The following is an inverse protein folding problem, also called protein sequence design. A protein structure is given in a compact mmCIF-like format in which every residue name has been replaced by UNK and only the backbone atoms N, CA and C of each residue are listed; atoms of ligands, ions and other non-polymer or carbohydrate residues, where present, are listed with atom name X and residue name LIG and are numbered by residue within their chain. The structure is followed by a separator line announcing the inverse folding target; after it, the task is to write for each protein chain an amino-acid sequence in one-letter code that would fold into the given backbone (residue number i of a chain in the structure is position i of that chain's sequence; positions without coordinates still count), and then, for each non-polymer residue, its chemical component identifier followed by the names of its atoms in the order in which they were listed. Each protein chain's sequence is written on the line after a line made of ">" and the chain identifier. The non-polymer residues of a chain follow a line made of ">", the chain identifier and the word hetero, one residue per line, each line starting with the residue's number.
data_IF_907234675425
#
_entry.id   IF_907234675425
#
_cell.length_a   1.000
_cell.length_b   1.000
_cell.length_c   1.000
_cell.angle_alpha   90.00
_cell.angle_beta   90.00
_cell.angle_gamma   90.00
#
_symmetry.space_group_name_H-M   'P 1'
#
loop_
_entity.id
_entity.type
_entity.pdbx_description
1 polymer ?
#
# COMPACT_ATOMS: atom_id res chain seq x y z
N UNK A 1 -3.81 -4.20 -11.15
CA UNK A 1 -3.12 -4.57 -9.61
C UNK A 1 -2.86 -3.01 -8.65
N UNK A 2 -1.89 -2.24 -9.29
CA UNK A 2 -2.25 -1.16 -8.59
C UNK A 2 -2.63 0.44 -8.45
N UNK A 3 -4.04 0.03 -9.04
CA UNK A 3 -5.07 0.95 -9.08
C UNK A 3 -6.21 1.07 -7.75
N UNK A 4 -5.99 1.24 -6.74
CA UNK A 4 -7.59 1.98 -6.08
C UNK A 4 -8.42 2.63 -7.00
N UNK A 5 -9.82 2.53 -6.79
CA UNK A 5 -10.72 3.74 -7.02
C UNK A 5 -11.61 3.63 -6.04
N UNK A 6 -11.58 4.99 -5.52
CA UNK A 6 -12.63 5.01 -4.18
C UNK A 6 -14.07 4.98 -4.71
N UNK A 7 -14.81 4.11 -4.17
CA UNK A 7 -16.59 4.22 -4.21
C UNK A 7 -16.97 5.74 -4.55
N UNK A 8 -18.37 5.91 -5.43
CA UNK A 8 -18.54 6.48 -6.21
C UNK A 8 -17.59 8.06 -6.73
N UNK A 9 -16.47 7.89 -6.79
CA UNK A 9 -15.50 8.73 -7.75
C UNK A 9 -15.32 8.94 -9.03
N UNK A 10 -16.09 7.41 -9.44
CA UNK A 10 -16.28 7.15 -11.08
C UNK A 10 -16.57 7.78 -12.47
N UNK A 11 -17.43 9.01 -11.59
CA UNK A 11 -17.72 10.12 -12.46
C UNK A 11 -16.73 11.45 -12.44
N UNK A 12 -15.58 11.07 -12.05
CA UNK A 12 -14.33 12.06 -12.27
C UNK A 12 -13.79 11.63 -12.92
N UNK A 13 -13.40 10.55 -13.72
CA UNK A 13 -13.11 9.78 -15.10
C UNK A 13 -13.64 11.26 -16.43
N UNK A 14 -14.95 11.21 -16.63
CA UNK A 14 -15.58 11.67 -17.55
C UNK A 14 -15.61 13.11 -17.37
N UNK A 15 -15.28 13.65 -16.01
CA UNK A 15 -15.29 14.92 -15.63
C UNK A 15 -13.49 15.52 -15.89
N UNK A 16 -12.83 14.83 -16.11
CA UNK A 16 -11.22 15.22 -16.29
C UNK A 16 -10.91 15.25 -17.93
N UNK A 17 -11.94 14.01 -18.49
CA UNK A 17 -11.85 14.07 -20.02
C UNK A 17 -12.46 15.36 -20.44
N UNK A 18 -13.54 15.89 -19.95
CA UNK A 18 -14.38 17.22 -20.23
C UNK A 18 -13.41 18.33 -19.85
N UNK A 19 -12.70 18.71 -18.85
CA UNK A 19 -12.21 19.54 -18.38
C UNK A 19 -10.80 19.49 -19.62
N UNK A 20 -10.03 18.35 -19.92
CA UNK A 20 -8.71 18.10 -20.70
C UNK A 20 -9.44 19.06 -22.25
N UNK A 21 -11.16 18.30 -22.84
CA UNK A 21 -11.30 18.70 -23.95
C UNK A 21 -11.10 20.56 -24.06
N UNK A 22 -12.16 21.16 -22.84
CA UNK A 22 -12.35 22.25 -22.51
C UNK A 22 -11.12 23.38 -22.86
N UNK A 23 -9.97 22.89 -21.74
CA UNK A 23 -9.09 24.07 -21.72
C UNK A 23 -7.92 23.41 -22.84
N UNK A 24 -7.97 22.83 -23.33
CA UNK A 24 -7.29 22.20 -24.52
C UNK A 24 -8.54 23.27 -25.91
N UNK A 25 -9.11 22.86 -26.15
CA UNK A 25 -9.69 23.80 -27.04
C UNK A 25 -9.47 25.47 -26.51
N UNK A 26 -9.53 25.70 -25.90
CA UNK A 26 -9.61 27.55 -25.27
C UNK A 26 -7.56 27.69 -25.22
N UNK A 27 -6.85 27.03 -24.84
CA UNK A 27 -5.59 27.08 -25.14
C UNK A 27 -5.24 26.86 -27.09
N UNK A 28 -5.93 26.16 -27.95
CA UNK A 28 -6.22 26.30 -29.25
C UNK A 28 -6.24 27.44 -29.94
N UNK A 29 -7.22 28.03 -29.53
CA UNK A 29 -7.67 29.01 -29.75
C UNK A 29 -7.43 30.05 -29.23
N UNK A 30 -6.66 30.02 -28.49
CA UNK A 30 -5.77 31.27 -28.05
C UNK A 30 -4.65 31.57 -28.78
N UNK A 31 -4.02 30.44 -29.11
CA UNK A 31 -2.98 29.94 -29.52
C UNK A 31 -2.57 30.16 -31.25
N UNK A 32 -4.26 29.83 -32.25
CA UNK A 32 -4.10 29.77 -33.35
C UNK A 32 -4.04 31.12 -34.52
N UNK A 33 -3.50 32.20 -33.63
CA UNK A 33 -2.95 33.34 -34.20
C UNK A 33 -1.24 33.59 -34.02
N UNK A 34 -0.68 32.41 -32.99
CA UNK A 34 0.52 32.28 -32.61
C UNK A 34 0.87 31.94 -33.93
N UNK A 35 2.35 31.96 -33.99
CA UNK A 35 3.55 30.89 -35.11
C UNK A 35 3.24 29.61 -34.33
N UNK A 36 3.28 28.67 -35.70
CA UNK A 36 2.74 27.80 -35.20
C UNK A 36 3.77 26.48 -34.67
N UNK A 37 4.93 26.87 -34.47
CA UNK A 37 6.54 26.10 -33.16
C UNK A 37 5.79 26.41 -31.92
N UNK A 38 5.45 27.59 -31.57
CA UNK A 38 5.01 28.02 -30.29
C UNK A 38 3.44 27.23 -29.86
N UNK A 39 2.73 27.20 -31.19
CA UNK A 39 1.44 26.39 -30.33
C UNK A 39 1.73 24.92 -30.32
N UNK A 40 2.74 23.99 -31.00
CA UNK A 40 3.26 22.73 -30.98
C UNK A 40 3.84 22.99 -29.37
N UNK A 41 4.93 23.94 -28.98
CA UNK A 41 5.28 23.69 -27.89
C UNK A 41 4.22 23.80 -26.75
N UNK A 42 3.47 24.43 -27.18
CA UNK A 42 2.27 24.70 -25.54
C UNK A 42 1.44 23.31 -25.58
N UNK A 43 0.98 23.02 -26.86
CA UNK A 43 0.25 22.01 -26.54
C UNK A 43 0.64 20.81 -26.19
N UNK A 44 2.02 20.31 -27.01
CA UNK A 44 3.11 19.09 -26.15
C UNK A 44 3.27 19.60 -24.74
N UNK A 45 3.58 20.75 -24.14
CA UNK A 45 3.66 20.74 -22.88
C UNK A 45 2.29 20.48 -21.99
N UNK A 46 0.98 20.92 -22.30
CA UNK A 46 -0.12 20.60 -21.74
C UNK A 46 -0.54 19.37 -21.98
N UNK A 47 0.10 18.39 -22.99
CA UNK A 47 -0.64 17.31 -22.97
C UNK A 47 0.37 15.77 -21.94
N UNK A 48 1.61 16.67 -22.25
CA UNK A 48 2.63 16.11 -21.01
C UNK A 48 2.17 16.02 -19.58
N UNK A 49 1.75 17.59 -19.77
CA UNK A 49 1.33 17.85 -17.92
C UNK A 49 -0.24 16.91 -17.70
N UNK A 50 -0.88 16.27 -18.33
CA UNK A 50 -2.46 15.80 -18.24
C UNK A 50 -1.66 13.98 -18.34
N UNK A 51 -0.89 13.92 -19.26
CA UNK A 51 -0.65 12.64 -18.92
C UNK A 51 0.02 12.05 -17.62
N UNK A 52 0.93 13.02 -17.30
CA UNK A 52 1.74 12.98 -16.12
C UNK A 52 0.88 12.87 -14.57
N UNK A 53 0.00 13.96 -14.72
CA UNK A 53 -1.10 14.26 -13.87
C UNK A 53 -2.50 13.27 -13.75
N UNK A 54 -2.58 12.79 -15.27
CA UNK A 54 -3.85 12.01 -15.22
C UNK A 54 -3.04 10.42 -15.30
N UNK A 55 -1.75 10.22 -15.08
CA UNK A 55 -1.40 8.61 -14.43
C UNK A 55 -1.19 8.55 -13.15
N UNK A 56 -0.63 10.06 -12.13
CA UNK A 56 -0.93 9.49 -11.00
C UNK A 56 -2.31 10.03 -10.19
N UNK A 57 -3.12 11.00 -11.15
CA UNK A 57 -4.44 11.07 -9.98
C UNK A 57 -5.64 9.63 -10.71
N UNK A 58 -5.40 9.25 -11.43
CA UNK A 58 -6.46 7.78 -12.40
C UNK A 58 -5.84 6.84 -11.54
N UNK A 59 -4.88 6.57 -11.87
CA UNK A 59 -4.14 5.21 -11.41
C UNK A 59 -4.52 5.40 -9.86
N UNK A 60 -4.19 6.13 -9.01
CA UNK A 60 -4.50 6.06 -7.88
C UNK A 60 -5.85 6.88 -7.73
N UNK A 61 -7.15 6.36 -7.80
CA UNK A 61 -7.96 7.09 -7.86
C UNK A 61 -8.35 7.53 -6.34
N UNK A 62 -8.15 8.62 -5.92
CA UNK A 62 -8.64 8.67 -4.18
C UNK A 62 -8.92 10.49 -4.50
N UNK A 63 -8.08 11.05 -3.45
CA UNK A 63 -8.24 11.99 -3.11
C UNK A 63 -6.85 13.29 -4.02
N UNK A 64 -6.14 12.22 -4.97
CA UNK A 64 -5.32 12.38 -5.96
C UNK A 64 -5.52 13.00 -7.10
N UNK A 65 -7.28 12.98 -7.17
CA UNK A 65 -7.89 13.53 -8.46
C UNK A 65 -7.89 15.01 -8.24
N UNK A 66 -7.91 15.52 -6.71
CA UNK A 66 -8.11 16.88 -6.50
C UNK A 66 -6.88 17.60 -7.38
N UNK A 67 -5.78 16.95 -7.48
CA UNK A 67 -4.72 18.09 -7.96
C UNK A 67 -4.49 18.08 -9.41
N UNK A 68 -5.15 16.60 -10.58
CA UNK A 68 -5.15 16.88 -11.66
C UNK A 68 -6.15 18.40 -12.08
N UNK A 69 -7.12 18.72 -11.03
CA UNK A 69 -8.38 19.59 -11.38
C UNK A 69 -7.96 20.48 -10.93
N UNK A 70 -6.98 20.76 -10.23
CA UNK A 70 -6.59 21.74 -9.51
C UNK A 70 -5.43 22.52 -10.29
N UNK A 71 -4.54 21.54 -10.63
CA UNK A 71 -3.46 21.99 -12.33
C UNK A 71 -3.69 22.39 -12.80
N UNK A 72 -4.73 21.53 -13.34
CA UNK A 72 -5.75 21.91 -15.11
C UNK A 72 -6.39 23.41 -15.17
N UNK A 73 -6.70 23.90 -13.47
CA UNK A 73 -7.19 24.96 -13.54
C UNK A 73 -6.79 26.46 -13.51
N UNK A 74 -5.04 26.26 -12.56
CA UNK A 74 -4.02 26.84 -12.72
C UNK A 74 -3.24 26.83 -14.14
N UNK A 75 -3.58 25.83 -15.05
CA UNK A 75 -3.54 26.29 -16.36
C UNK A 75 -4.88 27.00 -17.57
N UNK A 76 -5.51 26.46 -16.76
CA UNK A 76 -6.39 27.36 -18.05
C UNK A 76 -6.40 28.85 -17.36
N UNK A 77 -6.13 29.30 -15.86
CA UNK A 77 -5.88 30.31 -15.40
C UNK A 77 -4.73 31.52 -16.46
N UNK A 78 -3.30 30.37 -16.78
CA UNK A 78 -2.87 31.36 -17.30
C UNK A 78 -2.68 31.58 -18.66
N UNK A 79 -3.90 31.23 -19.36
CA UNK A 79 -4.45 31.49 -20.71
C UNK A 79 -5.72 32.84 -20.80
N UNK A 80 -5.67 32.21 -19.81
CA UNK A 80 -6.96 33.95 -19.32
C UNK A 80 -6.27 35.55 -19.50
N UNK A 81 -7.15 36.37 -20.26
CA UNK A 81 -6.47 37.71 -20.51
C UNK A 81 -7.01 38.40 -19.25
N UNK A 82 -6.27 39.41 -19.02
CA UNK A 82 -6.60 40.83 -18.17
C UNK A 82 -8.09 41.56 -17.84
N UNK A 83 -8.52 41.43 -19.13
CA UNK A 83 -10.19 41.88 -19.85
C UNK A 83 -11.25 41.16 -19.06
N UNK A 84 -10.72 39.71 -18.64
CA UNK A 84 -12.13 38.92 -18.22
C UNK A 84 -11.91 38.88 -16.54
N UNK A 85 -11.15 39.33 -16.04
CA UNK A 85 -10.62 39.11 -14.82
C UNK A 85 -12.07 39.23 -13.93
N UNK A 86 -12.33 40.28 -14.42
CA UNK A 86 -13.71 40.90 -13.13
C UNK A 86 -14.96 39.97 -12.82
N UNK A 87 -15.27 39.02 -14.06
CA UNK A 87 -16.58 38.10 -13.90
C UNK A 87 -16.03 36.77 -14.07
N UNK A 88 -15.03 36.37 -14.27
CA UNK A 88 -13.81 35.24 -14.70
C UNK A 88 -13.31 34.32 -13.04
N UNK A 89 -12.75 35.70 -12.44
CA UNK A 89 -11.84 34.97 -11.12
C UNK A 89 -12.66 34.33 -10.15
N UNK A 90 -13.97 35.27 -9.88
CA UNK A 90 -15.23 34.51 -8.95
C UNK A 90 -15.81 33.24 -9.44
N UNK A 91 -15.73 33.22 -10.83
CA UNK A 91 -16.09 31.75 -11.43
C UNK A 91 -15.21 30.85 -11.10
N UNK A 92 -14.22 30.82 -11.54
CA UNK A 92 -12.96 30.52 -11.32
C UNK A 92 -12.72 30.10 -10.20
N UNK A 93 -12.46 30.64 -8.90
CA UNK A 93 -12.88 30.68 -7.43
C UNK A 93 -14.33 29.56 -6.96
N UNK A 94 -15.05 30.20 -7.15
CA UNK A 94 -16.32 29.35 -7.05
C UNK A 94 -16.16 28.01 -7.56
N UNK A 95 -15.78 27.78 -8.84
CA UNK A 95 -15.68 26.38 -9.66
C UNK A 95 -13.97 25.79 -9.01
N UNK A 96 -12.96 26.12 -8.66
CA UNK A 96 -11.87 25.69 -7.12
C UNK A 96 -12.47 25.25 -6.05
N UNK A 97 -13.75 26.36 -5.48
CA UNK A 97 -14.08 25.95 -4.16
C UNK A 97 -15.24 24.82 -4.16
N UNK A 98 -15.99 24.86 -5.32
CA UNK A 98 -16.89 24.02 -5.55
C UNK A 98 -16.51 22.50 -5.99
N UNK A 99 -15.20 22.49 -7.09
CA UNK A 99 -14.11 21.13 -6.82
C UNK A 99 -13.85 20.64 -5.62
N UNK A 100 -12.95 22.01 -4.41
CA UNK A 100 -12.58 21.33 -3.66
C UNK A 100 -13.72 20.80 -2.31
N UNK A 101 -14.65 21.57 -2.20
CA UNK A 101 -15.72 21.31 -1.21
C UNK A 101 -16.32 19.78 -2.13
N UNK A 102 -16.45 19.37 -3.21
CA UNK A 102 -16.78 18.02 -3.68
C UNK A 102 -15.69 16.74 -3.73
N UNK A 103 -14.82 17.28 -3.14
CA UNK A 103 -13.72 16.09 -3.11
C UNK A 103 -13.60 16.08 -1.62
N UNK A 104 -14.16 16.95 -0.86
CA UNK A 104 -13.79 17.09 0.76
C UNK A 104 -14.72 15.22 0.68
N UNK A 105 -13.84 14.61 1.77
CA UNK A 105 -14.46 13.05 1.74
C UNK A 105 -16.41 13.72 2.18
N UNK A 106 -17.43 12.60 2.12
CA UNK A 106 -18.68 12.47 2.59
C UNK A 106 -18.76 12.05 3.99
N UNK A 107 -18.46 12.99 4.98
CA UNK A 107 -17.99 12.48 6.51
C UNK A 107 -18.56 13.48 7.48
N UNK A 108 -19.49 13.43 7.94
CA UNK A 108 -18.91 14.89 8.80
C UNK A 108 -18.47 14.73 10.35
N UNK A 109 -17.80 13.22 11.02
CA UNK A 109 -17.50 12.74 11.95
C UNK A 109 -16.02 13.19 12.70
N UNK A 110 -14.83 13.34 11.59
CA UNK A 110 -13.81 13.01 12.33
C UNK A 110 -12.14 13.43 11.68
N UNK A 111 -12.64 14.06 10.35
CA UNK A 111 -11.22 14.70 9.59
C UNK A 111 -10.82 15.73 9.59
N UNK A 112 -11.98 17.09 9.90
CA UNK A 112 -12.24 18.58 9.37
C UNK A 112 -10.85 18.90 10.62
N UNK A 113 -10.43 18.53 11.93
CA UNK A 113 -9.86 19.43 12.69
C UNK A 113 -8.17 18.87 12.55
N UNK A 114 -8.31 17.36 11.32
CA UNK A 114 -6.68 17.38 11.20
C UNK A 114 -6.13 17.45 10.18
N UNK A 115 -7.05 17.69 9.16
CA UNK A 115 -6.30 16.88 7.71
C UNK A 115 -6.50 18.63 6.65
N UNK A 116 -6.09 19.70 7.15
CA UNK A 116 -6.66 20.75 5.60
C UNK A 116 -5.42 21.83 5.96
N UNK A 117 -5.41 22.71 7.51
CA UNK A 117 -4.84 23.66 8.07
C UNK A 117 -3.57 23.64 8.23
N UNK A 118 -3.43 22.40 8.91
CA UNK A 118 -1.34 22.42 8.91
C UNK A 118 -0.65 21.94 7.80
N UNK A 119 -1.19 21.37 7.23
CA UNK A 119 -0.52 20.55 5.88
C UNK A 119 0.00 21.76 5.03
N UNK A 120 -0.88 23.10 4.61
CA UNK A 120 -0.74 23.55 3.47
C UNK A 120 0.44 24.89 4.36
N UNK A 121 0.06 25.35 5.76
CA UNK A 121 0.97 25.90 6.35
C UNK A 121 2.12 25.26 6.58
N UNK A 122 2.23 23.65 6.94
CA UNK A 122 3.68 23.47 6.87
C UNK A 122 4.74 22.99 5.16
N UNK A 123 3.89 23.34 4.27
CA UNK A 123 4.04 23.07 2.83
C UNK A 123 4.90 24.36 2.56
N UNK A 124 4.15 25.72 2.85
CA UNK A 124 4.55 26.92 3.08
C UNK A 124 5.72 27.26 3.38
N UNK A 125 5.83 27.23 4.79
CA UNK A 125 6.75 26.99 5.99
C UNK A 125 8.02 26.21 5.71
N UNK A 126 7.81 25.29 4.73
CA UNK A 126 8.98 24.05 4.40
C UNK A 126 9.66 24.66 3.64
N UNK A 127 8.83 25.17 2.41
CA UNK A 127 9.00 25.69 1.37
C UNK A 127 10.37 27.02 1.33
N UNK A 128 9.52 27.51 2.40
CA UNK A 128 10.28 28.90 2.74
C UNK A 128 11.59 28.46 3.10
N UNK A 129 11.62 27.60 4.11
CA UNK A 129 12.84 26.98 4.96
C UNK A 129 14.08 26.46 4.26
N UNK A 130 13.71 25.59 3.20
CA UNK A 130 14.38 25.10 2.27
C UNK A 130 15.24 25.99 1.57
N UNK A 131 14.76 27.24 1.25
CA UNK A 131 15.12 28.01 0.46
C UNK A 131 16.15 29.07 1.39
N UNK A 132 15.59 29.19 2.77
CA UNK A 132 16.53 30.38 3.53
C UNK A 132 16.93 30.29 4.62
N UNK A 133 16.88 28.44 4.59
CA UNK A 133 17.95 27.76 5.93
C UNK A 133 19.10 27.59 5.35
N UNK A 134 20.13 27.31 5.96
CA UNK A 134 21.56 26.19 5.61
C UNK A 134 21.08 25.02 5.58
N UNK A 135 21.62 24.35 4.69
CA UNK A 135 20.47 22.67 3.69
C UNK A 135 21.38 21.82 4.69
N UNK A 136 21.98 22.12 5.81
CA UNK A 136 23.17 20.98 6.32
C UNK A 136 22.38 21.16 7.99
N UNK A 137 21.96 22.13 8.50
CA UNK A 137 21.58 22.41 10.15
C UNK A 137 20.02 21.78 9.52
N UNK A 138 19.84 22.34 8.74
CA UNK A 138 17.77 21.50 8.34
C UNK A 138 18.10 20.30 7.90
N UNK A 139 19.33 19.62 7.28
CA UNK A 139 19.11 18.24 7.10
C UNK A 139 19.32 17.82 8.57
N UNK A 140 20.21 17.90 9.35
CA UNK A 140 20.38 17.15 11.20
C UNK A 140 19.00 17.90 11.92
N UNK A 141 19.05 19.00 11.96
CA UNK A 141 17.19 19.32 12.60
C UNK A 141 16.31 18.03 12.29
N UNK A 142 16.00 17.80 11.09
CA UNK A 142 14.98 16.92 10.36
C UNK A 142 15.14 15.56 10.53
N UNK A 143 16.84 15.50 10.58
CA UNK A 143 17.13 14.20 10.77
C UNK A 143 16.76 13.94 11.93
N UNK A 144 16.88 14.37 13.13
CA UNK A 144 16.94 14.39 14.46
C UNK A 144 15.43 14.17 15.03
N UNK A 145 14.57 14.92 14.39
CA UNK A 145 12.76 15.35 14.66
C UNK A 145 12.66 13.65 14.14
N UNK A 146 12.83 13.28 12.76
CA UNK A 146 12.42 12.29 12.21
C UNK A 146 12.97 10.90 12.92
N UNK A 147 13.87 10.94 13.01
CA UNK A 147 14.59 9.95 14.19
C UNK A 147 13.62 9.77 15.34
N UNK A 148 13.32 10.64 16.24
CA UNK A 148 12.38 10.69 17.63
C UNK A 148 10.90 10.28 17.09
N UNK A 149 10.42 10.60 16.27
CA UNK A 149 9.19 10.59 15.36
C UNK A 149 8.80 8.49 15.69
N UNK A 150 9.99 7.83 14.96
CA UNK A 150 9.71 6.58 15.21
C UNK A 150 9.86 6.33 16.43
N UNK A 151 10.26 6.97 17.63
CA UNK A 151 10.73 6.00 18.86
C UNK A 151 10.88 4.52 19.13
N UNK A 152 11.77 4.50 18.65
CA UNK A 152 12.72 3.11 17.87
C UNK A 152 13.41 3.43 19.94
N UNK A 153 13.86 2.39 20.60
CA UNK A 153 14.31 2.55 21.92
C UNK A 153 15.87 2.23 21.69
N UNK A 154 16.50 2.67 23.05
CA UNK A 154 18.31 2.85 22.79
C UNK A 154 18.85 1.45 22.46
N UNK A 155 17.93 0.32 23.09
CA UNK A 155 18.45 -1.06 23.00
C UNK A 155 18.01 -1.37 21.34
N UNK A 156 16.99 -1.09 20.37
CA UNK A 156 17.07 -1.36 19.42
C UNK A 156 18.13 -0.61 18.20
N UNK A 157 18.72 0.53 18.80
CA UNK A 157 19.48 1.58 17.64
C UNK A 157 20.44 0.78 17.96
N UNK A 158 21.04 0.31 19.27
CA UNK A 158 22.75 -0.42 19.53
C UNK A 158 22.59 -1.68 18.90
N UNK A 159 21.57 -2.39 19.22
CA UNK A 159 21.58 -3.62 18.22
C UNK A 159 21.97 -3.92 16.54
N UNK A 160 21.13 -2.41 16.02
CA UNK A 160 21.32 -1.94 14.32
C UNK A 160 22.68 -1.44 14.33
N UNK A 161 23.33 -1.17 14.88
CA UNK A 161 24.16 0.25 14.27
C UNK A 161 25.79 -0.96 14.16
N UNK A 162 25.79 -0.46 12.83
CA UNK A 162 26.98 -0.81 12.17
C UNK A 162 26.28 -2.66 11.71
N UNK A 163 25.32 -2.85 11.70
CA UNK A 163 24.56 -4.31 11.11
C UNK A 163 23.77 -4.10 10.04
N UNK A 164 23.65 -4.91 8.99
CA UNK A 164 22.76 -4.78 7.56
C UNK A 164 20.94 -4.79 8.05
N UNK A 165 20.18 -4.33 7.94
CA UNK A 165 18.79 -3.77 8.14
C UNK A 165 17.86 -4.04 7.08
N UNK A 166 16.89 -4.32 7.11
CA UNK A 166 16.08 -4.61 6.05
C UNK A 166 14.62 -3.31 6.79
N UNK A 167 14.37 -2.33 6.35
CA UNK A 167 13.44 -1.78 7.14
C UNK A 167 11.66 -2.03 6.35
N UNK A 168 10.86 -3.25 7.05
CA UNK A 168 9.87 -3.58 6.45
C UNK A 168 8.45 -2.69 6.57
N UNK A 169 7.31 -2.65 6.54
CA UNK A 169 7.35 -2.88 5.03
C UNK A 169 7.12 -1.84 3.88
N UNK A 170 7.57 -0.78 4.34
CA UNK A 170 7.48 0.81 3.53
C UNK A 170 8.27 2.10 3.88
N UNK A 171 8.70 1.90 5.14
CA UNK A 171 9.48 3.06 5.43
C UNK A 171 10.91 3.79 5.44
N UNK A 172 11.29 3.86 4.11
CA UNK A 172 12.63 3.83 3.88
C UNK A 172 13.37 5.42 4.62
N UNK A 173 12.49 6.02 5.10
CA UNK A 173 12.68 7.50 5.78
C UNK A 173 13.77 7.17 7.34
N UNK A 174 13.12 5.95 7.42
CA UNK A 174 14.26 5.53 8.76
C UNK A 174 15.45 4.83 8.35
N UNK A 175 15.62 4.31 7.63
CA UNK A 175 17.50 4.60 7.14
C UNK A 175 18.36 5.28 6.99
N UNK A 176 17.49 7.15 6.08
CA UNK A 176 17.76 8.25 6.23
C UNK A 176 18.26 8.94 8.00
N UNK A 177 16.90 8.54 8.24
CA UNK A 177 17.41 9.23 9.85
C UNK A 177 17.82 8.51 10.24
N UNK A 178 18.52 7.39 10.51
CA UNK A 178 19.65 6.56 11.00
C UNK A 178 20.72 5.95 10.45
N UNK A 179 21.67 6.79 9.98
CA UNK A 179 22.65 6.83 8.92
C UNK A 179 23.96 5.51 9.47
N UNK A 180 23.90 5.60 10.98
CA UNK A 180 24.47 4.51 11.28
C UNK A 180 24.18 3.03 11.12
N UNK A 181 22.74 2.65 10.80
CA UNK A 181 22.49 1.29 10.07
C UNK A 181 23.20 1.46 8.81
N UNK A 182 23.43 0.10 8.33
CA UNK A 182 23.75 -0.52 7.07
C UNK A 182 22.18 -1.14 5.96
N UNK A 183 21.44 0.19 5.68
CA UNK A 183 20.56 0.21 4.97
C UNK A 183 20.55 -1.08 3.63
N UNK A 184 20.13 -2.65 4.12
CA UNK A 184 20.10 -3.84 3.39
C UNK A 184 18.63 -4.39 2.76
N UNK A 185 18.13 -3.06 1.40
CA UNK A 185 16.94 -3.51 1.20
C UNK A 185 16.83 -4.76 0.41
N UNK A 186 15.35 -5.42 0.48
CA UNK A 186 15.10 -6.50 -0.33
C UNK A 186 14.88 -5.70 -1.83
N UNK A 187 14.63 -6.64 -2.94
CA UNK A 187 14.69 -6.10 -4.25
C UNK A 187 13.65 -4.72 -4.35
N UNK A 188 12.51 -5.22 -3.93
CA UNK A 188 11.12 -4.34 -4.28
C UNK A 188 10.93 -3.99 -2.29
N UNK A 189 11.48 -2.97 -2.28
CA UNK A 189 11.94 -2.73 -0.74
C UNK A 189 10.23 -1.92 -0.37
N UNK A 190 9.67 -1.54 -1.25
CA UNK A 190 8.21 -1.13 -0.58
C UNK A 190 7.66 -2.53 -0.74
N UNK A 191 6.59 -3.22 0.28
CA UNK A 191 6.28 -4.36 -0.03
C UNK A 191 4.85 -4.32 -0.59
N UNK A 192 4.09 -3.20 -0.49
CA UNK A 192 3.06 -2.91 -1.02
C UNK A 192 3.43 -3.24 -2.80
N UNK A 193 4.60 -2.73 -3.37
CA UNK A 193 4.60 -2.88 -4.75
C UNK A 193 4.74 -3.98 -5.07
N UNK A 194 5.12 -5.34 -3.91
CA UNK A 194 5.53 -6.62 -4.60
C UNK A 194 4.23 -7.57 -5.19
N UNK A 195 3.55 -6.40 -6.42
CA UNK A 195 2.07 -6.88 -6.41
C UNK A 195 2.04 -8.00 -7.54
N UNK A 196 2.81 -8.82 -7.30
CA UNK A 196 2.97 -10.35 -8.66
C UNK A 196 3.76 -11.16 -7.26
N UNK A 197 3.11 -12.68 -7.61
CA UNK A 197 4.43 -14.19 -6.84
C UNK A 197 5.63 -13.60 -7.03
N UNK A 198 6.22 -13.38 -8.75
CA UNK A 198 7.47 -13.47 -8.59
C UNK A 198 8.61 -11.99 -8.65
N UNK A 199 7.10 -11.02 -7.71
CA UNK A 199 8.11 -10.09 -7.54
C UNK A 199 8.25 -10.45 -5.80
N UNK A 200 7.10 -11.00 -5.16
CA UNK A 200 7.41 -11.22 -3.81
C UNK A 200 8.40 -12.56 -3.37
N UNK A 201 8.36 -13.09 -4.61
CA UNK A 201 9.19 -14.41 -4.38
C UNK A 201 10.75 -13.88 -4.09
N UNK A 202 11.10 -12.88 -5.12
CA UNK A 202 12.25 -12.24 -5.28
C UNK A 202 12.46 -11.43 -3.78
N UNK A 203 11.98 -11.24 -3.19
CA UNK A 203 11.92 -10.89 -2.29
C UNK A 203 11.84 -12.06 -0.91
N UNK A 204 11.42 -12.68 -0.72
CA UNK A 204 11.82 -13.96 0.02
C UNK A 204 13.56 -14.66 -0.18
N UNK A 205 13.32 -14.79 -1.47
CA UNK A 205 15.11 -15.78 -1.81
C UNK A 205 16.04 -14.39 -1.39
N UNK A 206 15.80 -13.09 -1.46
CA UNK A 206 16.72 -12.41 -0.84
C UNK A 206 17.03 -12.19 0.40
N UNK A 207 15.59 -12.76 1.53
CA UNK A 207 15.70 -12.64 2.58
C UNK A 207 16.50 -14.19 3.31
N UNK A 208 15.70 -15.36 2.37
CA UNK A 208 16.40 -15.91 2.61
C UNK A 208 17.84 -16.65 2.67
N UNK A 209 18.20 -16.26 1.52
CA UNK A 209 20.00 -16.08 1.60
C UNK A 209 20.87 -15.35 2.29
N UNK A 210 21.54 -16.45 2.83
CA UNK A 210 21.73 -16.37 4.58
C UNK A 210 23.25 -15.21 4.76
N UNK A 211 24.04 -15.29 2.86
CA UNK A 211 25.26 -15.06 2.66
C UNK A 211 25.26 -13.65 2.49
N UNK A 212 24.10 -13.12 1.60
CA UNK A 212 23.47 -11.93 1.25
C UNK A 212 22.37 -11.52 2.08
N UNK A 213 21.86 -11.83 2.46
CA UNK A 213 20.52 -11.45 3.16
C UNK A 213 20.90 -10.55 4.22
N UNK A 214 19.88 -9.64 4.89
CA UNK A 214 19.84 -8.76 5.70
C UNK A 214 19.86 -9.77 7.03
N UNK A 215 20.83 -9.32 8.18
CA UNK A 215 20.55 -9.78 9.39
C UNK A 215 19.59 -9.42 10.01
N UNK A 216 18.99 -8.14 10.09
CA UNK A 216 17.98 -7.86 11.05
C UNK A 216 16.57 -7.49 9.90
N UNK A 217 15.66 -7.32 10.29
CA UNK A 217 14.62 -6.86 9.96
C UNK A 217 13.96 -6.46 10.63
N UNK A 218 13.64 -5.04 10.39
CA UNK A 218 13.07 -3.75 11.49
C UNK A 218 12.04 -3.89 11.09
N UNK A 219 10.69 -4.39 11.43
CA UNK A 219 9.07 -4.38 10.96
C UNK A 219 7.92 -3.97 11.64
N UNK A 220 7.22 -3.06 10.82
CA UNK A 220 5.60 -2.53 11.84
C UNK A 220 4.61 -3.17 11.21
N UNK A 221 3.80 -3.59 11.68
CA UNK A 221 2.33 -4.04 11.25
C UNK A 221 1.25 -3.07 10.51
N UNK A 222 1.85 -2.75 9.24
CA UNK A 222 0.83 -1.51 8.82
C UNK A 222 0.64 -1.92 7.08
N UNK A 223 -0.01 -1.03 6.69
CA UNK A 223 -0.44 -1.90 5.29
C UNK A 223 -0.93 -0.24 4.28
N UNK A 224 -1.10 -0.61 3.13
CA UNK A 224 -1.87 0.64 2.48
C UNK A 224 -3.39 0.21 1.98
N UNK A 225 -3.99 0.78 1.69
CA UNK A 225 -5.45 0.63 0.82
C UNK A 225 -6.43 -0.52 1.15
N UNK A 226 -6.09 -0.21 2.84
CA UNK A 226 -7.10 -1.07 4.02
C UNK A 226 -6.86 -2.59 3.47
N UNK A 227 -5.82 -2.85 2.90
CA UNK A 227 -5.56 -4.69 2.82
C UNK A 227 -5.23 -5.08 4.13
N UNK A 228 -5.09 -6.42 3.91
CA UNK A 228 -4.87 -7.15 4.88
C UNK A 228 -3.27 -7.71 5.09
N UNK A 229 -2.70 -7.21 6.28
CA UNK A 229 -1.05 -7.24 6.37
C UNK A 229 -0.53 -8.82 6.28
N UNK A 230 -1.26 -9.92 7.04
CA UNK A 230 -0.80 -10.73 6.52
C UNK A 230 -0.83 -11.65 5.53
N UNK A 231 -1.48 -11.01 4.31
CA UNK A 231 -1.56 -11.37 3.12
C UNK A 231 -0.89 -10.47 2.44
N UNK A 232 -0.29 -9.53 2.38
CA UNK A 232 0.42 -8.10 1.65
C UNK A 232 1.37 -8.71 0.67
N UNK A 233 2.44 -9.73 1.13
CA UNK A 233 3.75 -10.25 0.85
C UNK A 233 3.89 -12.21 1.38
N UNK A 234 3.13 -13.02 1.07
CA UNK A 234 3.00 -14.26 1.75
C UNK A 234 4.32 -14.48 1.77
N UNK A 235 5.37 -14.49 0.73
CA UNK A 235 6.41 -15.55 1.00
C UNK A 235 7.23 -14.81 1.41
N UNK A 236 7.75 -13.53 1.61
CA UNK A 236 8.13 -12.66 2.66
C UNK A 236 7.76 -13.29 4.53
N UNK A 237 6.71 -12.89 4.07
CA UNK A 237 5.75 -12.99 5.79
C UNK A 237 6.32 -14.50 6.21
N UNK A 238 6.12 -15.69 5.28
CA UNK A 238 6.87 -17.24 5.65
C UNK A 238 7.83 -16.92 5.89
N UNK A 239 8.92 -16.63 4.81
CA UNK A 239 10.50 -16.51 5.17
C UNK A 239 10.66 -16.24 6.59
N UNK A 240 10.40 -14.75 6.27
CA UNK A 240 10.55 -14.29 7.94
C UNK A 240 9.81 -15.00 9.55
N UNK A 241 8.98 -15.50 9.18
CA UNK A 241 8.44 -16.54 10.36
C UNK A 241 9.80 -17.65 10.44
N UNK A 242 9.69 -18.00 9.04
CA UNK A 242 10.73 -19.25 9.20
C UNK A 242 12.52 -19.31 9.51
N UNK A 243 12.87 -17.89 8.86
CA UNK A 243 13.93 -18.15 9.51
C UNK A 243 14.40 -16.55 10.30
N UNK A 244 13.55 -16.38 10.77
CA UNK A 244 14.16 -14.84 11.77
C UNK A 244 12.94 -15.25 13.19
N UNK A 245 13.93 -14.66 14.24
CA UNK A 245 13.36 -14.48 15.89
C UNK A 245 12.93 -13.30 16.04
N UNK A 246 12.22 -12.96 16.71
CA UNK A 246 11.80 -11.36 17.26
C UNK A 246 12.61 -11.61 18.61
N UNK A 247 13.59 -10.35 18.40
CA UNK A 247 14.72 -10.31 19.60
C UNK A 247 14.20 -8.89 20.55
N UNK A 248 13.46 -7.57 19.98
CA UNK A 248 13.02 -6.44 20.70
C UNK A 248 11.62 -6.30 20.27
N UNK A 249 11.45 -5.39 21.06
CA UNK A 249 10.04 -4.63 20.41
C UNK A 249 10.09 -2.93 20.61
N UNK A 250 9.51 -2.17 20.32
CA UNK A 250 9.37 -0.42 20.72
C UNK A 250 8.52 0.37 19.58
N UNK A 251 7.36 0.31 20.43
CA UNK A 251 5.98 1.01 20.01
C UNK A 251 5.62 0.01 18.89
N UNK A 252 5.56 0.54 18.07
CA UNK A 252 4.49 -0.61 16.19
C UNK A 252 5.66 -1.25 15.68
N UNK A 253 7.15 -1.23 16.56
CA UNK A 253 8.06 -1.64 16.08
C UNK A 253 8.69 -3.19 16.36
N UNK A 254 8.91 -4.07 15.68
CA UNK A 254 9.73 -5.70 16.21
C UNK A 254 11.07 -5.82 15.35
N UNK A 255 11.98 -5.84 15.95
CA UNK A 255 13.24 -6.18 15.91
C UNK A 255 13.20 -7.54 15.34
N UNK A 256 13.59 -8.24 14.13
CA UNK A 256 13.81 -9.49 13.94
C UNK A 256 15.74 -9.80 13.84
N UNK A 257 16.05 -10.63 14.26
CA UNK A 257 16.98 -11.19 14.01
C UNK A 257 17.23 -12.33 13.15
N UNK A 258 18.32 -13.10 12.12
CA UNK A 258 18.39 -14.05 11.46
C UNK A 258 18.27 -15.20 12.63
N UNK A 259 17.96 -16.38 12.41
CA UNK A 259 17.90 -17.38 12.82
C UNK A 259 18.74 -19.03 11.87
N UNK A 260 18.56 -19.88 12.37
CA UNK A 260 18.10 -21.26 11.42
C UNK A 260 16.63 -21.55 11.10
N UNK A 261 16.75 -22.07 10.03
CA UNK A 261 15.13 -22.01 9.56
C UNK A 261 14.74 -23.26 10.10
N UNK A 262 13.16 -22.64 11.00
CA UNK A 262 12.75 -23.71 11.93
C UNK A 262 11.49 -24.60 10.81
N UNK A 263 11.38 -23.78 9.21
CA UNK A 263 10.13 -24.91 8.67
C UNK A 263 10.43 -25.57 8.10
N UNK A 264 9.58 -27.18 7.73
CA UNK A 264 9.83 -28.13 6.77
C UNK A 264 9.01 -27.72 5.50
N UNK A 265 8.93 -28.84 5.13
CA UNK A 265 8.39 -28.72 3.67
C UNK A 265 6.87 -28.47 4.04
N UNK A 266 6.35 -27.93 2.86
CA UNK A 266 4.77 -27.72 2.77
C UNK A 266 4.38 -28.69 2.75
N UNK A 267 3.04 -29.69 2.99
CA UNK A 267 2.72 -30.77 3.00
C UNK A 267 0.37 -30.30 2.59
N UNK A 268 0.70 -30.56 1.30
CA UNK A 268 -0.88 -30.69 0.74
C UNK A 268 -2.02 -31.20 1.34
N UNK A 269 -2.49 -30.57 2.48
CA UNK A 269 -4.06 -31.43 3.26
C UNK A 269 -5.25 -31.71 2.79
N UNK A 270 -5.41 -30.62 2.11
CA UNK A 270 -6.95 -30.84 1.01
C UNK A 270 -7.24 -29.43 0.70
N UNK A 271 -8.55 -29.56 0.22
CA UNK A 271 -8.85 -27.93 -0.22
C UNK A 271 -10.63 -27.85 0.46
N UNK A 272 -10.67 -26.41 0.50
CA UNK A 272 -12.29 -26.30 0.63
C UNK A 272 -12.96 -25.62 -0.40
N UNK A 273 -14.35 -25.54 -1.01
CA UNK A 273 -14.98 -25.08 -1.64
C UNK A 273 -15.63 -23.68 -1.02
N UNK A 274 -15.75 -22.65 -1.69
CA UNK A 274 -17.03 -21.02 -1.17
C UNK A 274 -17.96 -21.59 -1.06
N UNK A 275 -19.15 -21.81 -0.20
CA UNK A 275 -20.62 -21.59 -0.22
C UNK A 275 -21.38 -20.75 -0.95
N UNK A 276 -22.62 -20.54 -1.02
CA UNK A 276 -23.42 -19.62 -2.01
C UNK A 276 -22.81 -18.12 -1.04
N UNK A 277 -22.92 -18.05 0.40
CA UNK A 277 -22.47 -16.90 0.94
C UNK A 277 -21.01 -16.30 0.64
N UNK A 278 -20.38 -17.47 -0.39
CA UNK A 278 -19.06 -16.79 -0.33
C UNK A 278 -17.92 -17.40 1.15
N UNK A 279 -18.25 -17.96 1.83
CA UNK A 279 -17.44 -18.68 3.10
C UNK A 279 -17.04 -19.90 3.18
N UNK A 280 -15.90 -19.81 2.95
CA UNK A 280 -14.66 -20.60 3.25
C UNK A 280 -14.50 -20.87 4.75
N UNK A 281 -15.00 -22.47 4.97
CA UNK A 281 -14.44 -22.81 6.63
C UNK A 281 -13.40 -23.47 6.97
N UNK A 282 -12.25 -23.43 7.29
CA UNK A 282 -11.06 -24.09 7.92
C UNK A 282 -11.30 -24.55 9.06
N UNK A 283 -11.73 -24.30 10.07
CA UNK A 283 -11.81 -24.99 11.48
C UNK A 283 -11.46 -26.62 11.41
N UNK A 284 -12.07 -27.38 10.61
CA UNK A 284 -12.12 -28.82 10.81
C UNK A 284 -10.09 -29.37 10.26
N UNK A 285 -9.70 -28.14 9.33
CA UNK A 285 -8.74 -28.64 9.15
C UNK A 285 -7.37 -28.04 9.66
N UNK A 286 -7.91 -26.80 10.76
CA UNK A 286 -7.10 -26.20 11.76
C UNK A 286 -7.06 -27.38 12.83
N UNK A 287 -8.08 -27.79 13.59
CA UNK A 287 -8.17 -29.01 14.38
C UNK A 287 -7.89 -30.16 13.79
N UNK A 288 -7.06 -30.63 13.01
CA UNK A 288 -6.09 -31.80 12.46
C UNK A 288 -5.40 -31.41 12.24
N UNK A 289 -4.63 -30.15 12.00
CA UNK A 289 -3.08 -29.45 12.17
C UNK A 289 -2.17 -30.32 13.45
N UNK A 290 -1.14 -30.26 13.26
CA UNK A 290 -0.13 -30.60 14.78
C UNK A 290 -0.26 -29.49 15.08
N UNK A 291 0.40 -29.22 16.49
CA UNK A 291 -0.20 -28.06 17.30
C UNK A 291 1.10 -27.06 16.41
N UNK A 292 2.34 -27.78 16.32
CA UNK A 292 3.65 -27.43 16.15
C UNK A 292 3.36 -26.65 14.30
N UNK A 293 2.29 -26.98 13.53
CA UNK A 293 2.45 -26.65 12.17
C UNK A 293 1.64 -25.11 12.02
N UNK A 294 2.24 -24.48 10.69
CA UNK A 294 2.24 -23.57 10.17
C UNK A 294 1.03 -24.30 9.48
N UNK A 295 -0.54 -23.34 9.13
CA UNK A 295 -1.77 -23.30 8.86
C UNK A 295 -1.39 -22.87 7.43
N UNK A 296 -1.49 -22.81 6.21
CA UNK A 296 -1.37 -22.17 5.12
C UNK A 296 -2.50 -22.57 4.49
N UNK A 297 -3.03 -21.70 3.16
CA UNK A 297 -3.48 -21.28 2.16
C UNK A 297 -3.69 -20.88 0.95
N UNK A 298 -4.33 -21.07 -0.28
CA UNK A 298 -4.39 -20.40 -1.54
C UNK A 298 -5.57 -20.54 -1.98
N UNK A 299 -5.74 -19.56 -2.93
CA UNK A 299 -6.82 -19.65 -3.82
C UNK A 299 -6.85 -19.04 -5.44
N UNK A 300 -6.19 -19.97 -5.72
CA UNK A 300 -5.53 -19.77 -7.19
C UNK A 300 -6.68 -19.49 -8.29
N UNK A 301 -7.84 -19.54 -8.25
CA UNK A 301 -9.11 -19.20 -9.10
C UNK A 301 -9.12 -17.52 -8.91
N UNK A 302 -8.85 -17.41 -7.86
CA UNK A 302 -9.04 -15.52 -7.62
C UNK A 302 -7.44 -14.67 -8.82
N UNK A 303 -6.70 -15.51 -8.51
CA UNK A 303 -5.57 -14.86 -9.24
C UNK A 303 -5.86 -15.40 -11.05
N UNK A 304 -6.54 -16.23 -11.70
CA UNK A 304 -6.80 -16.37 -12.97
C UNK A 304 -8.12 -15.57 -13.52
N UNK A 305 -9.04 -15.44 -12.42
CA UNK A 305 -10.37 -14.81 -12.96
C UNK A 305 -9.78 -13.34 -13.05
N UNK A 306 -8.78 -12.59 -12.18
CA UNK A 306 -8.22 -11.61 -12.95
C UNK A 306 -6.79 -10.93 -13.50
N UNK A 307 -6.35 -12.34 -14.41
CA UNK A 307 -5.50 -11.87 -15.45
C UNK A 307 -5.34 -12.35 -16.89
N UNK A 308 -7.06 -11.63 -17.10
CA UNK A 308 -7.37 -11.14 -18.75
C UNK A 308 -7.03 -10.03 -19.01
N UNK A 309 -6.77 -9.93 -20.39
CA UNK A 309 -6.62 -8.72 -21.46
C UNK A 309 -7.48 -7.72 -20.74
N UNK A 310 -8.34 -7.83 -20.16
CA UNK A 310 -9.52 -6.96 -19.89
C UNK A 310 -8.47 -5.62 -18.90
N UNK A 311 -8.33 -7.04 -17.43
CA UNK A 311 -7.73 -6.11 -16.77
C UNK A 311 -6.20 -5.34 -17.20
N UNK A 312 -5.51 -5.69 -18.63
CA UNK A 312 -4.52 -4.70 -18.85
C UNK A 312 -5.43 -2.97 -19.38
N UNK A 313 -6.23 -3.43 -19.51
CA UNK A 313 -7.25 -2.23 -20.18
C UNK A 313 -7.79 -1.45 -18.97
N UNK A 314 -8.28 -1.90 -18.32
CA UNK A 314 -8.95 -1.72 -17.16
C UNK A 314 -8.87 -2.10 -15.93
N UNK A 315 -9.27 -1.30 -15.18
CA UNK A 315 -9.26 -1.95 -13.73
C UNK A 315 -10.03 -3.15 -13.25
N UNK A 316 -9.54 -4.35 -12.41
CA UNK A 316 -10.50 -5.54 -12.28
C UNK A 316 -10.65 -4.78 -11.66
N UNK A 317 -12.03 -5.52 -11.07
CA UNK A 317 -12.84 -5.56 -9.60
C UNK A 317 -12.13 -5.95 -8.30
N UNK A 318 -11.80 -4.95 -7.60
CA UNK A 318 -11.14 -5.25 -6.13
C UNK A 318 -11.71 -6.20 -5.55
N UNK A 319 -10.79 -7.52 -4.78
CA UNK A 319 -11.47 -8.81 -4.34
C UNK A 319 -10.88 -8.35 -2.77
N UNK A 320 -11.76 -8.90 -1.64
CA UNK A 320 -12.18 -8.42 -0.31
C UNK A 320 -11.99 -9.52 0.40
N UNK A 321 -12.10 -10.14 1.54
CA UNK A 321 -11.93 -10.96 2.49
C UNK A 321 -12.40 -10.55 4.16
N UNK A 322 -13.10 -11.24 4.29
CA UNK A 322 -13.54 -10.94 6.01
C UNK A 322 -13.50 -12.09 6.82
N UNK A 323 -12.55 -11.44 7.09
CA UNK A 323 -11.52 -12.76 8.49
C UNK A 323 -12.82 -13.12 9.56
N UNK A 324 -13.72 -13.02 9.79
CA UNK A 324 -14.65 -13.12 10.64
C UNK A 324 -14.51 -12.61 12.24
N UNK A 325 -13.04 -12.31 12.40
CA UNK A 325 -13.19 -11.69 13.65
C UNK A 325 -12.32 -10.16 13.70
N UNK A 326 -12.19 -9.87 12.00
CA UNK A 326 -12.41 -8.23 12.09
C UNK A 326 -13.63 -7.79 11.75
N UNK A 327 -13.63 -6.06 12.30
CA UNK A 327 -14.73 -5.56 11.93
C UNK A 327 -15.06 -4.87 10.13
N UNK A 328 -14.39 -5.04 9.41
CA UNK A 328 -14.06 -4.60 8.35
C UNK A 328 -13.22 -6.01 7.42
N UNK A 329 -14.10 -6.11 5.79
CA UNK A 329 -13.03 -6.54 5.17
C UNK A 329 -11.78 -5.91 4.32
N UNK A 330 -11.25 -7.01 4.82
CA UNK A 330 -9.63 -6.19 3.81
C UNK A 330 -9.32 -6.63 2.58
N UNK A 331 -8.59 -6.11 1.55
CA UNK A 331 -8.45 -5.94 0.48
C UNK A 331 -7.87 -7.09 0.27
N UNK A 332 -7.55 -7.96 -0.46
CA UNK A 332 -6.67 -9.20 -1.08
C UNK A 332 -6.22 -8.79 -2.34
N UNK A 333 -4.77 -9.14 -2.81
CA UNK A 333 -4.23 -8.94 -3.84
C UNK A 333 -3.99 -10.02 -4.38
N UNK A 334 -5.02 -10.04 -5.76
CA UNK A 334 -5.57 -11.20 -6.31
C UNK A 334 -4.32 -12.00 -7.21
N UNK A 335 -2.73 -11.33 -7.48
CA UNK A 335 -1.70 -11.94 -8.09
C UNK A 335 -1.10 -12.34 -7.63
N UNK A 336 -1.11 -12.23 -6.18
CA UNK A 336 -0.41 -13.23 -5.22
C UNK A 336 -1.46 -14.32 -4.35
N UNK A 337 -2.60 -14.30 -5.07
CA UNK A 337 -3.98 -15.46 -4.49
C UNK A 337 -3.26 -17.24 -4.54
N UNK A 338 -2.86 -17.26 -5.46
CA UNK A 338 -2.17 -18.98 -5.44
C UNK A 338 -0.87 -19.04 -4.61
N UNK A 339 -0.42 -18.12 -4.19
CA UNK A 339 0.76 -18.40 -2.83
C UNK A 339 0.48 -18.94 -1.58
N UNK A 340 1.01 -19.55 -0.94
CA UNK A 340 0.43 -20.09 0.35
C UNK A 340 0.52 -18.62 1.64
N UNK A 341 -0.70 -18.74 1.96
CA UNK A 341 -0.88 -17.14 2.64
C UNK A 341 -1.42 -18.17 4.28
N UNK A 342 -0.27 -17.48 5.97
CA UNK A 342 -0.52 -18.29 6.65
C UNK A 342 -2.12 -17.94 7.50
N UNK A 343 -2.49 -18.73 7.75
CA UNK A 343 -4.00 -18.87 8.32
C UNK A 343 -3.86 -19.12 10.06
N UNK A 344 -3.00 -19.66 10.44
CA UNK A 344 -2.79 -20.10 11.80
C UNK A 344 -1.20 -20.64 11.71
N UNK A 345 -0.71 -19.54 12.98
CA UNK A 345 0.39 -20.30 13.29
C UNK A 345 0.94 -20.79 14.85
N UNK A 346 1.75 -21.65 14.74
CA UNK A 346 1.98 -22.23 16.38
C UNK A 346 2.07 -21.32 17.51
N UNK A 347 1.68 -21.77 18.49
CA UNK A 347 1.81 -21.15 19.79
C UNK A 347 3.23 -20.67 20.19
N UNK A 348 4.13 -21.27 19.70
CA UNK A 348 5.39 -21.17 19.99
C UNK A 348 6.09 -20.34 18.97
N UNK A 349 5.59 -19.75 18.33
CA UNK A 349 6.16 -19.32 17.05
C UNK A 349 6.38 -17.96 17.31
N UNK A 350 5.98 -17.23 18.71
CA UNK A 350 6.22 -15.58 19.33
C UNK A 350 5.71 -14.59 18.55
N UNK A 351 5.21 -14.62 17.06
CA UNK A 351 5.00 -13.21 16.07
C UNK A 351 4.59 -12.46 16.86
N UNK A 352 4.76 -11.34 17.69
CA UNK A 352 4.95 -10.54 18.06
C UNK A 352 2.87 -9.69 16.68
N UNK A 353 1.74 -9.64 17.75
CA UNK A 353 0.79 -9.02 16.85
C UNK A 353 0.97 -7.78 16.23
N UNK A 354 2.03 -7.12 16.95
CA UNK A 354 2.71 -5.87 16.40
C UNK A 354 3.68 -5.96 14.84
N UNK A 355 3.96 -7.33 14.63
CA UNK A 355 4.18 -7.47 13.11
C UNK A 355 3.63 -7.83 12.61
N UNK A 356 2.73 -9.20 12.51
CA UNK A 356 1.60 -9.56 12.19
C UNK A 356 0.56 -10.03 12.79
N UNK A 357 -1.26 -10.05 12.33
CA UNK A 357 -2.01 -10.76 13.43
C UNK A 357 -2.04 -12.07 13.37
N UNK A 358 -1.50 -13.01 14.54
CA UNK A 358 -1.51 -14.53 14.76
C UNK A 358 -3.17 -15.00 15.12
N UNK A 359 -4.11 -14.27 14.94
CA UNK A 359 -5.47 -14.37 15.18
C UNK A 359 -5.54 -15.97 14.01
N UNK A 360 -5.94 -17.03 14.95
CA UNK A 360 -6.42 -18.24 13.91
C UNK A 360 -7.46 -18.08 12.90
N UNK A 361 -7.21 -17.53 11.81
CA UNK A 361 -8.61 -17.85 10.87
C UNK A 361 -9.35 -19.08 10.43
N UNK A 362 -10.39 -19.14 10.86
CA UNK A 362 -11.34 -19.81 11.12
C UNK A 362 -12.13 -20.15 10.09
N UNK A 363 -12.57 -19.67 9.82
CA UNK A 363 -13.48 -18.80 8.02
C UNK A 363 -13.00 -17.97 7.63
N UNK A 364 -13.44 -17.66 6.36
CA UNK A 364 -12.89 -15.68 5.82
C UNK A 364 -14.21 -16.09 4.39
N UNK A 365 -14.85 -14.82 4.31
CA UNK A 365 -15.80 -14.84 2.92
C UNK A 365 -14.93 -13.93 2.90
N UNK A 366 -15.03 -14.33 1.06
CA UNK A 366 -14.43 -13.50 0.11
C UNK A 366 -15.48 -12.78 -0.55
N UNK A 367 -15.23 -11.79 -1.18
CA UNK A 367 -15.90 -10.45 -1.69
C UNK A 367 -15.57 -9.79 -2.64
N UNK A 368 -16.48 -9.74 -3.60
CA UNK A 368 -16.36 -8.78 -4.90
C UNK A 368 -16.55 -7.93 -4.48
N UNK A 369 -16.04 -6.42 -5.40
CA UNK A 369 -16.78 -5.31 -5.74
C UNK A 369 -16.10 -4.27 -4.59
N UNK A 370 -16.47 -2.80 -5.08
CA UNK A 370 -15.87 -1.59 -4.25
C UNK A 370 -16.64 -1.46 -2.92
N UNK A 371 -16.44 -1.35 -1.85
CA UNK A 371 -17.31 -1.11 -0.46
C UNK A 371 -18.18 0.20 -0.71
N UNK A 372 -19.42 -0.01 -0.75
CA UNK A 372 -20.38 -0.92 0.31
C UNK A 372 -21.10 -2.05 -0.80
N UNK A 373 -21.06 -1.88 -1.89
CA UNK A 373 -21.61 -2.66 -2.66
C UNK A 373 -21.22 -4.15 -3.00
N UNK A 374 -20.10 -4.48 -1.56
CA UNK A 374 -19.69 -5.84 -1.71
C UNK A 374 -20.58 -6.98 -2.13
N UNK A 375 -20.17 -7.91 -3.09
CA UNK A 375 -21.20 -9.12 -3.10
C UNK A 375 -19.93 -10.25 -3.00
N UNK A 376 -20.73 -11.21 -2.20
CA UNK A 376 -20.18 -12.48 -1.76
C UNK A 376 -19.43 -13.32 -3.17
N UNK A 377 -18.44 -14.24 -3.20
CA UNK A 377 -17.90 -15.27 -4.11
C UNK A 377 -18.07 -15.96 -3.80
N UNK A 378 -19.09 -17.21 -4.71
CA UNK A 378 -18.93 -18.45 -4.17
C UNK A 378 -18.03 -19.16 -5.29
N UNK A 379 -17.94 -20.38 -5.03
CA UNK A 379 -17.50 -21.44 -6.07
C UNK A 379 -15.87 -21.12 -5.90
N UNK A 380 -14.85 -20.55 -5.03
CA UNK A 380 -13.77 -20.44 -4.93
C UNK A 380 -12.88 -21.90 -3.99
N UNK A 381 -11.95 -22.14 -4.69
CA UNK A 381 -11.29 -23.21 -4.29
C UNK A 381 -10.14 -22.66 -3.58
N UNK A 382 -10.17 -23.15 -2.18
CA UNK A 382 -9.45 -22.68 -1.47
C UNK A 382 -8.64 -23.75 -1.12
N UNK A 383 -7.23 -24.27 -1.29
CA UNK A 383 -5.90 -25.27 -1.46
C UNK A 383 -5.42 -24.89 0.16
N UNK A 384 -5.44 -25.52 0.99
CA UNK A 384 -5.05 -26.13 2.38
C UNK A 384 -4.19 -26.78 2.80
N UNK A 385 -2.89 -26.57 3.42
CA UNK A 385 -1.33 -27.35 3.31
C UNK A 385 -1.33 -26.99 4.91
N UNK A 386 -0.39 -27.71 5.48
CA UNK A 386 0.51 -27.65 6.32
C UNK A 386 1.73 -27.57 6.44
N UNK A 387 2.72 -26.96 7.03
CA UNK A 387 3.93 -26.88 7.10
C UNK A 387 4.50 -27.08 8.55
N UNK A 388 5.30 -28.11 8.77
CA UNK A 388 6.07 -27.95 10.22
C UNK A 388 6.89 -27.02 10.78
N UNK A 389 6.91 -26.51 11.93
CA UNK A 389 7.82 -25.92 12.63
C UNK A 389 8.14 -26.34 13.68
N UNK A 390 9.45 -26.06 13.61
CA UNK A 390 10.79 -26.53 14.98
C UNK A 390 10.33 -25.55 15.86
N UNK A 391 9.40 -25.97 16.71
CA UNK A 391 9.44 -24.90 17.73
C UNK A 391 10.34 -25.45 19.05
N UNK A 392 11.11 -24.21 19.98
CA UNK A 392 12.11 -24.56 20.82
C UNK A 392 11.74 -25.41 21.69
N UNK A 393 12.55 -26.50 22.26
CA UNK A 393 12.10 -27.93 23.13
C UNK A 393 12.07 -26.82 24.49
N UNK A 394 10.59 -27.24 25.05
CA UNK A 394 10.17 -26.56 26.32
C UNK A 394 8.84 -25.42 26.14
N UNK A 395 8.29 -25.01 24.86
CA UNK A 395 7.32 -24.13 24.98
C UNK A 395 5.85 -24.72 25.32
N UNK A 396 5.79 -26.52 25.29
CA UNK A 396 4.58 -27.05 25.81
C UNK A 396 4.80 -27.89 26.93
N UNK A 397 4.02 -26.61 28.27
CA UNK A 397 4.01 -27.21 29.90
C UNK A 397 2.91 -26.68 29.78
#
# INVERSE_FOLDING_TARGET
>A
AMGISQPGRGWQIPAAIVTVAIVGAIAYVRLRRHAPVLRLTVLTILGVHWAIMGTWSFVRHDAHATAFFATTLLVLLAFWHRTMLRYTVPASIALGITAWLVVLPPGPDKQWDRAVLPWETSFAENTIKGLTVDRVDLMDTSRTELARSYGLSAEIVAELTGETVHIDPQEAALAWAFPEFKWDPLPIYQEYQAYSAALDDRNADRLADADKGPRYVLRQNVTVDDRIARFESPAVLLELACAFEPINEAGHWVLFERSDNKCGDVGQVGSVETDDDGVADFTALIEQASPDDIVLARWPDVEDRNGGLAASLWKSDPWYADLHHDARPGRIIPALAGQWHMLAVPECMAMPQLAVDTTPIDAMTFLRGAAPDHSPASGIEVELATMPYACPDGASE
#
